data_IF_355873335032
#
_entry.id   IF_355873335032
#
_cell.length_a   1.000
_cell.length_b   1.000
_cell.length_c   1.000
_cell.angle_alpha   90.00
_cell.angle_beta   90.00
_cell.angle_gamma   90.00
#
_symmetry.space_group_name_H-M   'P 1'
#
loop_
_entity.id
_entity.type
_entity.pdbx_description
1 polymer ?
#
# COMPACT_ATOMS: atom_id res chain seq x y z
N UNK A 1 -6.93 -12.13 -11.43
CA UNK A 1 -5.33 -11.42 -11.73
C UNK A 1 -4.49 -13.33 -10.37
N UNK A 2 -3.54 -13.41 -10.75
CA UNK A 2 -2.76 -14.57 -10.42
C UNK A 2 -2.85 -14.51 -8.69
N UNK A 3 -3.25 -15.42 -8.07
CA UNK A 3 -3.50 -15.93 -6.69
C UNK A 3 -1.70 -15.74 -6.35
N UNK A 4 -1.54 -15.24 -5.46
CA UNK A 4 -0.07 -14.92 -5.34
C UNK A 4 0.41 -13.06 -4.81
N UNK A 5 1.84 -13.32 -4.32
CA UNK A 5 2.02 -12.31 -4.01
C UNK A 5 2.42 -11.28 -5.00
N UNK A 6 1.92 -10.35 -5.00
CA UNK A 6 2.54 -8.84 -5.68
C UNK A 6 3.00 -8.16 -4.87
N UNK A 7 4.95 -7.15 -5.63
CA UNK A 7 5.30 -6.46 -5.09
C UNK A 7 5.17 -5.16 -5.85
N UNK A 8 5.16 -4.28 -5.16
CA UNK A 8 5.02 -2.66 -5.66
C UNK A 8 6.70 -2.27 -5.40
N UNK A 9 6.93 -1.52 -5.79
CA UNK A 9 8.16 -0.74 -5.23
C UNK A 9 7.63 0.70 -6.17
N UNK A 10 8.05 2.02 -4.82
CA UNK A 10 7.51 3.45 -4.47
C UNK A 10 8.83 3.96 -4.32
N UNK A 11 9.11 4.64 -5.22
CA UNK A 11 9.99 5.53 -4.86
C UNK A 11 9.70 7.09 -4.89
N UNK A 12 9.14 7.83 -4.39
CA UNK A 12 8.69 9.31 -4.51
C UNK A 12 9.73 10.23 -3.49
N UNK A 13 10.59 11.14 -4.23
CA UNK A 13 10.99 11.77 -3.77
C UNK A 13 10.51 13.67 -3.12
N UNK A 14 9.85 13.60 -4.33
CA UNK A 14 8.97 15.20 -4.16
C UNK A 14 7.33 14.74 -4.80
N UNK A 15 6.38 15.01 -3.65
CA UNK A 15 4.69 14.93 -4.19
C UNK A 15 4.45 13.91 -3.24
N UNK A 16 3.04 13.48 -3.83
CA UNK A 16 1.95 12.27 -2.79
C UNK A 16 1.88 11.44 -3.89
N UNK A 17 1.43 10.05 -3.40
CA UNK A 17 1.18 8.98 -3.94
C UNK A 17 -0.37 8.49 -3.75
N UNK A 18 -1.36 8.25 -4.30
CA UNK A 18 -2.52 7.89 -3.77
C UNK A 18 -2.79 6.39 -4.65
N UNK A 19 -3.27 5.41 -3.55
CA UNK A 19 -2.97 3.86 -4.29
C UNK A 19 -4.57 3.33 -3.41
N UNK A 20 -5.15 2.96 -4.96
CA UNK A 20 -6.65 2.59 -4.87
C UNK A 20 -6.13 1.03 -5.05
N UNK A 21 -6.79 0.14 -3.86
CA UNK A 21 -6.35 -1.51 -3.77
C UNK A 21 -7.99 -1.63 -3.50
N UNK A 22 -7.96 -2.93 -3.94
CA UNK A 22 -9.43 -3.66 -3.91
C UNK A 22 -9.48 -4.27 -1.85
N UNK A 23 -10.45 -4.09 -1.69
CA UNK A 23 -10.51 -4.26 -0.14
C UNK A 23 -10.34 -5.85 0.26
N UNK A 24 -10.46 -6.38 -1.01
CA UNK A 24 -9.89 -8.47 -0.46
C UNK A 24 -8.62 -8.20 -0.20
N UNK A 25 -7.88 -7.22 -0.73
CA UNK A 25 -6.36 -7.55 -0.36
C UNK A 25 -5.52 -7.08 0.73
N UNK A 26 -4.94 -8.40 0.81
CA UNK A 26 -3.82 -8.04 1.86
C UNK A 26 -2.68 -7.40 1.69
N UNK A 27 -2.96 -6.44 2.44
CA UNK A 27 -1.49 -5.22 2.27
C UNK A 27 -0.57 -5.26 3.34
N UNK A 28 0.78 -5.42 2.64
CA UNK A 28 1.78 -4.88 3.65
C UNK A 28 2.88 -4.09 2.84
N UNK A 29 2.60 -2.68 4.06
CA UNK A 29 3.21 -1.39 3.43
C UNK A 29 4.90 -1.39 4.33
N UNK A 30 6.29 -1.33 3.58
CA UNK A 30 7.49 -1.21 3.52
C UNK A 30 8.01 -0.36 3.15
N UNK A 31 7.69 1.34 3.98
CA UNK A 31 7.88 2.30 3.35
C UNK A 31 9.14 2.58 4.36
N UNK A 32 10.30 3.27 3.79
CA UNK A 32 11.10 4.18 4.47
C UNK A 32 11.12 5.33 4.04
N UNK A 33 10.30 6.41 5.40
CA UNK A 33 9.86 7.48 5.33
C UNK A 33 10.75 8.61 5.63
N UNK A 34 11.68 9.47 5.25
CA UNK A 34 12.16 10.61 5.62
C UNK A 34 11.58 11.48 6.16
N UNK A 35 10.83 11.87 5.17
CA UNK A 35 10.10 13.57 6.22
C UNK A 35 8.43 13.33 4.86
N UNK A 36 7.35 13.02 6.10
CA UNK A 36 6.32 12.83 5.08
C UNK A 36 5.66 11.29 5.91
N UNK A 37 4.30 10.72 5.47
CA UNK A 37 4.06 10.01 5.80
C UNK A 37 3.07 9.16 4.86
N UNK A 38 2.92 7.69 5.23
CA UNK A 38 2.29 6.85 4.39
C UNK A 38 0.94 6.34 5.17
N UNK A 39 -0.08 6.87 4.75
CA UNK A 39 -1.53 6.59 5.63
C UNK A 39 -2.34 5.84 4.86
N UNK A 40 -2.33 4.50 5.89
CA UNK A 40 -4.11 3.65 5.62
C UNK A 40 -5.02 4.06 5.74
N UNK A 41 -6.07 4.46 4.41
CA UNK A 41 -7.48 4.78 5.17
C UNK A 41 -8.73 3.65 4.45
N UNK A 42 -8.48 2.77 4.77
CA UNK A 42 -9.21 1.87 4.12
C UNK A 42 -10.02 1.19 5.15
N UNK A 43 -11.22 1.15 4.75
CA UNK A 43 -12.27 0.15 5.79
C UNK A 43 -11.86 -0.71 5.36
N UNK A 44 -11.06 -1.16 6.30
CA UNK A 44 -10.73 -2.94 6.29
C UNK A 44 -12.30 -3.71 6.97
N UNK A 45 -13.10 -4.35 6.16
CA UNK A 45 -14.36 -4.88 6.18
C UNK A 45 -13.26 -6.36 7.00
N UNK A 46 -13.69 -7.16 8.01
CA UNK A 46 -13.64 -8.22 8.34
C UNK A 46 -13.23 -9.60 7.57
N UNK A 47 -12.64 -9.38 6.51
CA UNK A 47 -13.47 -10.41 5.55
C UNK A 47 -12.59 -12.25 6.31
N UNK A 48 -13.98 -12.51 6.29
CA UNK A 48 -13.46 -14.43 7.02
C UNK A 48 -12.91 -15.05 5.96
N UNK A 49 -12.51 -14.52 4.98
CA UNK A 49 -12.16 -15.20 3.52
C UNK A 49 -10.85 -14.58 3.45
N UNK A 50 -9.24 -15.30 3.60
CA UNK A 50 -8.32 -15.39 3.48
C UNK A 50 -8.15 -14.97 2.13
N UNK A 51 -8.08 -13.76 1.60
CA UNK A 51 -7.86 -13.90 0.09
C UNK A 51 -6.50 -13.98 -0.74
N UNK A 52 -6.50 -15.17 -1.32
CA UNK A 52 -5.08 -15.50 -1.70
C UNK A 52 -4.05 -14.48 -2.52
N UNK A 53 -4.70 -13.11 -2.42
CA UNK A 53 -3.85 -12.07 -2.79
C UNK A 53 -3.12 -11.19 -2.34
N UNK A 54 -2.12 -11.08 -2.36
CA UNK A 54 -1.27 -10.30 -1.28
C UNK A 54 -0.55 -9.01 -2.30
N UNK A 55 -0.99 -7.80 -1.50
CA UNK A 55 0.31 -6.43 -1.86
C UNK A 55 1.28 -6.56 -1.36
N UNK A 56 2.79 -6.12 -1.69
CA UNK A 56 4.08 -5.66 -0.79
C UNK A 56 4.44 -4.54 -1.25
N UNK A 57 3.78 -3.51 -0.79
CA UNK A 57 4.27 -2.13 -1.10
C UNK A 57 5.64 -1.58 -0.36
N UNK A 58 6.66 -2.10 -0.99
CA UNK A 58 8.39 -0.93 -0.66
C UNK A 58 8.73 -0.29 -1.62
N UNK A 59 9.63 0.72 -0.67
CA UNK A 59 10.55 1.90 -1.36
C UNK A 59 10.66 2.88 -0.28
N UNK A 60 11.11 4.46 -0.88
CA UNK A 60 11.07 5.11 0.11
C UNK A 60 10.19 6.57 -0.33
N UNK A 61 9.90 7.25 0.39
CA UNK A 61 9.24 8.64 0.15
C UNK A 61 10.03 9.59 1.47
N UNK A 62 10.81 10.58 0.52
CA UNK A 62 11.50 11.91 0.70
C UNK A 62 10.91 12.72 1.77
N UNK A 63 10.52 13.66 0.43
CA UNK A 63 9.84 14.96 0.63
C UNK A 63 8.10 14.24 0.23
N UNK A 64 7.32 13.54 0.97
CA UNK A 64 5.94 13.94 0.36
C UNK A 64 5.01 12.83 1.12
N UNK A 65 3.79 12.54 1.12
CA UNK A 65 2.86 11.43 1.17
C UNK A 65 2.65 10.29 0.68
N UNK A 66 1.90 9.46 1.33
CA UNK A 66 1.62 8.57 0.73
C UNK A 66 -0.48 8.13 1.17
N UNK A 67 -0.98 7.76 0.42
CA UNK A 67 -2.46 7.36 1.19
C UNK A 67 -2.97 6.10 0.28
N UNK A 68 -3.15 5.28 1.27
CA UNK A 68 -3.72 3.89 0.61
C UNK A 68 -5.55 4.25 0.86
N UNK A 69 -6.15 3.82 -0.09
CA UNK A 69 -7.71 4.05 -0.19
C UNK A 69 -8.31 2.95 -0.89
N UNK A 70 -9.43 2.20 -0.09
CA UNK A 70 -10.39 1.41 -0.96
C UNK A 70 -11.61 1.91 -2.10
#
# INVERSE_FOLDING_TARGET
>A
MPAGRTVLELNNVFGGITLIVPTDWVIHIKMDNVMGGFVDKRTVKPSFDSSDSELVIKGACVFGGGELIN
#
